data_IF_132071859953
#
_entry.id   IF_132071859953
#
_cell.length_a   1.000
_cell.length_b   1.000
_cell.length_c   1.000
_cell.angle_alpha   90.00
_cell.angle_beta   90.00
_cell.angle_gamma   90.00
#
_symmetry.space_group_name_H-M   'P 1'
#
loop_
_entity.id
_entity.type
_entity.pdbx_description
1 polymer ?
#
# COMPACT_ATOMS: atom_id res chain seq x y z
N UNK A 1 10.61 -3.87 -11.06
CA UNK A 1 9.01 -3.60 -9.91
C UNK A 1 7.57 -4.01 -10.60
N UNK A 2 6.81 -5.09 -10.60
CA UNK A 2 5.40 -5.23 -11.38
C UNK A 2 4.85 -4.45 -11.50
N UNK A 3 3.69 -3.67 -12.51
CA UNK A 3 3.17 -2.89 -12.66
C UNK A 3 3.46 -1.43 -12.97
N UNK A 4 4.59 -1.47 -12.71
CA UNK A 4 5.60 0.14 -13.39
C UNK A 4 6.28 -0.15 -14.20
N UNK A 5 6.08 0.45 -15.58
CA UNK A 5 6.86 0.79 -16.51
C UNK A 5 7.79 1.85 -16.56
N UNK A 6 8.26 1.69 -17.63
CA UNK A 6 9.77 2.81 -17.53
C UNK A 6 9.57 4.51 -17.52
N UNK A 7 7.98 4.42 -18.09
CA UNK A 7 7.22 5.35 -18.46
C UNK A 7 6.62 6.27 -16.98
N UNK A 8 6.21 5.13 -16.21
CA UNK A 8 5.45 5.44 -14.82
C UNK A 8 6.37 6.13 -13.78
N UNK A 9 8.16 5.84 -13.45
CA UNK A 9 9.09 5.81 -12.98
C UNK A 9 9.73 7.07 -13.93
N UNK A 10 10.02 7.37 -15.16
CA UNK A 10 9.92 8.46 -15.73
C UNK A 10 9.20 9.51 -14.58
N UNK A 11 8.03 9.32 -15.13
CA UNK A 11 7.48 10.79 -14.31
C UNK A 11 7.26 11.10 -13.04
N UNK A 12 7.40 9.69 -12.27
CA UNK A 12 7.61 9.89 -10.97
C UNK A 12 9.16 10.77 -10.16
N UNK A 13 10.02 10.40 -11.00
CA UNK A 13 11.42 11.01 -10.91
C UNK A 13 11.37 11.89 -11.33
N UNK A 14 10.81 13.14 -12.71
CA UNK A 14 10.36 13.82 -13.07
C UNK A 14 9.96 14.92 -11.77
N UNK A 15 8.96 14.27 -10.81
CA UNK A 15 8.53 15.23 -10.03
C UNK A 15 9.02 15.21 -8.69
N UNK A 16 9.51 13.77 -8.47
CA UNK A 16 10.39 14.16 -7.19
C UNK A 16 11.84 14.16 -7.20
N UNK A 17 12.40 14.00 -7.78
CA UNK A 17 13.91 13.83 -7.93
C UNK A 17 14.48 12.36 -7.53
N UNK A 18 15.77 12.30 -7.88
CA UNK A 18 16.14 11.26 -7.41
C UNK A 18 16.69 11.37 -5.47
N UNK A 19 16.41 12.78 -5.22
CA UNK A 19 16.84 13.41 -3.34
C UNK A 19 16.25 12.91 -3.01
N UNK A 20 15.75 11.58 -1.92
CA UNK A 20 14.17 11.64 -0.58
C UNK A 20 14.97 12.02 0.02
N UNK A 21 15.91 13.56 0.74
CA UNK A 21 16.06 14.41 1.93
C UNK A 21 14.95 15.43 2.40
N UNK A 22 14.12 15.76 0.94
CA UNK A 22 13.16 17.18 1.39
C UNK A 22 12.00 16.32 2.32
N UNK A 23 11.75 14.85 2.28
CA UNK A 23 10.93 14.02 3.22
C UNK A 23 11.25 13.76 4.00
N UNK A 24 11.37 13.74 5.37
CA UNK A 24 12.09 13.04 6.75
C UNK A 24 11.44 11.64 6.45
N UNK A 25 10.32 11.36 6.34
CA UNK A 25 9.77 10.08 6.44
C UNK A 25 8.97 9.94 5.25
N UNK A 26 8.64 8.55 5.03
CA UNK A 26 8.31 7.97 3.96
C UNK A 26 6.72 8.34 4.03
N UNK A 27 6.07 8.53 5.39
CA UNK A 27 4.90 8.94 5.47
C UNK A 27 4.71 10.50 4.89
N UNK A 28 5.70 11.50 4.80
CA UNK A 28 5.21 12.66 4.62
C UNK A 28 5.21 12.58 3.02
N UNK A 29 6.52 12.02 2.48
CA UNK A 29 6.54 11.55 0.99
C UNK A 29 5.17 11.04 0.31
N UNK A 30 4.48 9.94 0.62
CA UNK A 30 3.11 9.73 0.86
C UNK A 30 1.85 11.13 1.12
N UNK A 31 2.52 11.38 1.85
CA UNK A 31 0.88 12.69 2.06
C UNK A 31 1.49 13.37 1.12
N UNK A 32 2.66 14.25 0.28
CA UNK A 32 2.90 15.07 -0.16
C UNK A 32 2.59 14.44 -1.53
N UNK A 33 2.76 13.22 -2.03
CA UNK A 33 2.15 12.49 -3.21
C UNK A 33 -0.06 12.64 -3.37
N UNK A 34 -0.05 13.17 -2.22
CA UNK A 34 -1.69 12.86 -1.74
C UNK A 34 -2.08 11.60 -1.81
N UNK A 35 -1.22 10.29 -1.19
CA UNK A 35 -1.38 9.04 -1.41
C UNK A 35 -1.88 8.61 -0.55
N UNK A 36 -1.60 9.42 0.61
CA UNK A 36 -2.26 8.97 2.22
C UNK A 36 -3.94 10.09 2.43
N UNK A 37 -4.70 9.18 3.59
CA UNK A 37 -6.24 9.84 3.59
C UNK A 37 -5.75 11.25 4.04
N UNK A 38 -6.57 12.31 3.71
CA UNK A 38 -6.94 13.26 4.17
C UNK A 38 -7.78 13.16 5.12
N UNK A 39 -7.67 13.81 6.97
CA UNK A 39 -8.13 13.43 8.04
C UNK A 39 -8.49 14.82 8.11
N UNK A 40 -9.72 15.54 7.76
CA UNK A 40 -10.36 17.12 8.41
C UNK A 40 -10.71 16.00 9.48
N UNK A 41 -10.17 17.52 10.52
CA UNK A 41 -9.95 17.26 12.02
C UNK A 41 -10.05 18.37 12.81
N UNK A 42 -11.17 18.55 14.10
CA UNK A 42 -11.42 19.47 14.39
C UNK A 42 -11.68 19.04 15.87
N UNK A 43 -11.12 19.81 17.05
CA UNK A 43 -11.69 19.67 18.16
C UNK A 43 -11.18 17.64 18.80
N UNK A 44 -9.89 17.67 17.98
CA UNK A 44 -9.29 16.23 18.39
C UNK A 44 -10.43 15.14 17.42
N UNK A 45 -11.19 15.52 17.09
CA UNK A 45 -12.34 14.28 16.19
C UNK A 45 -12.00 13.96 14.71
N UNK A 46 -12.41 13.60 13.99
CA UNK A 46 -11.81 13.31 12.70
C UNK A 46 -13.12 13.73 12.24
N UNK A 47 -13.76 14.89 11.32
CA UNK A 47 -14.89 14.54 11.22
C UNK A 47 -14.78 14.14 9.78
N UNK A 48 -14.20 14.17 8.66
CA UNK A 48 -14.25 13.47 7.55
C UNK A 48 -12.91 12.91 7.02
N UNK A 49 -13.07 11.36 6.30
CA UNK A 49 -12.01 11.16 5.35
C UNK A 49 -12.09 10.91 4.27
N UNK A 50 -10.99 11.29 3.64
CA UNK A 50 -11.18 10.55 2.11
C UNK A 50 -9.75 10.73 1.51
N UNK A 51 -9.79 10.55 0.09
CA UNK A 51 -8.88 10.84 -0.81
C UNK A 51 -8.49 12.36 -0.99
N UNK A 52 -7.36 13.25 -1.36
CA UNK A 52 -7.38 13.85 -1.57
C UNK A 52 -7.25 14.56 -3.07
N UNK A 53 -7.92 15.29 -3.49
CA UNK A 53 -7.96 16.06 -5.17
C UNK A 53 -6.59 16.40 -5.73
N UNK A 54 -6.03 15.88 -6.35
CA UNK A 54 -4.66 16.14 -6.94
C UNK A 54 -4.52 16.52 -8.47
N UNK A 55 -3.61 17.51 -8.55
CA UNK A 55 -2.55 17.89 -9.91
C UNK A 55 -1.60 17.22 -9.62
N UNK A 56 -0.89 16.42 -8.95
CA UNK A 56 0.30 15.68 -9.08
C UNK A 56 -0.06 14.46 -9.94
N UNK A 57 1.55 14.65 -11.04
CA UNK A 57 1.40 13.93 -11.82
C UNK A 57 1.73 12.11 -11.57
N UNK A 58 2.71 12.64 -10.94
CA UNK A 58 3.21 11.00 -10.12
C UNK A 58 2.06 10.18 -9.42
N UNK A 59 0.99 11.00 -8.86
CA UNK A 59 -0.11 10.18 -8.27
C UNK A 59 -0.66 9.71 -9.24
N UNK A 60 -1.11 10.55 -10.14
CA UNK A 60 -2.11 9.60 -11.58
C UNK A 60 -1.50 8.46 -11.68
N UNK A 61 0.14 8.52 -12.42
CA UNK A 61 1.03 7.41 -12.86
C UNK A 61 0.89 6.30 -12.27
N UNK A 62 1.05 6.45 -10.45
CA UNK A 62 0.89 5.73 -9.26
C UNK A 62 0.13 4.44 -9.36
N UNK A 63 -1.68 5.46 -9.86
CA UNK A 63 -3.06 4.83 -9.39
C UNK A 63 -3.01 3.98 -10.72
N UNK A 64 -1.91 4.52 -12.30
CA UNK A 64 -2.29 4.01 -13.27
C UNK A 64 -1.55 2.30 -13.28
N UNK A 65 -0.82 2.11 -12.19
CA UNK A 65 0.43 1.08 -12.38
C UNK A 65 -0.42 0.28 -11.11
N UNK A 66 -0.62 1.30 -10.68
CA UNK A 66 -2.10 -0.04 -9.66
C UNK A 66 -3.11 -0.74 -10.28
N UNK A 67 -3.54 -0.38 -10.72
CA UNK A 67 -4.20 -0.59 -11.90
C UNK A 67 -4.23 -1.88 -13.19
N UNK A 68 -2.91 -1.89 -12.88
CA UNK A 68 -2.24 -2.83 -14.05
C UNK A 68 -2.19 -4.52 -13.43
N UNK A 69 -1.95 -3.89 -12.20
CA UNK A 69 -1.73 -5.50 -11.02
C UNK A 69 -2.82 -5.78 -10.57
N UNK A 70 -4.12 -5.55 -11.35
CA UNK A 70 -5.18 -6.64 -11.23
C UNK A 70 -5.06 -8.15 -11.23
N UNK A 71 -4.12 -8.77 -12.57
CA UNK A 71 -4.17 -9.82 -12.78
C UNK A 71 -2.49 -10.51 -12.78
N UNK A 72 -2.11 -9.58 -11.97
CA UNK A 72 -0.41 -10.15 -12.01
C UNK A 72 -0.29 -10.85 -10.76
N UNK A 73 0.58 -12.03 -10.75
CA UNK A 73 1.25 -12.67 -9.77
C UNK A 73 1.95 -12.73 -8.72
N UNK A 74 2.72 -11.30 -8.96
CA UNK A 74 2.93 -10.30 -8.18
C UNK A 74 2.92 -10.66 -6.62
N UNK A 75 3.40 -9.96 -5.25
CA UNK A 75 2.68 -9.97 -3.88
C UNK A 75 1.88 -8.43 -3.86
N UNK A 76 2.34 -7.74 -4.98
CA UNK A 76 1.01 -6.12 -5.17
C UNK A 76 0.42 -6.41 -5.89
N UNK A 77 0.10 -7.48 -6.63
CA UNK A 77 -1.54 -7.96 -7.24
C UNK A 77 -2.16 -8.73 -6.44
N UNK A 78 -1.43 -9.67 -5.49
CA UNK A 78 -2.04 -10.47 -4.37
C UNK A 78 -2.99 -8.86 -3.48
N UNK A 79 -2.05 -8.16 -3.20
CA UNK A 79 -2.10 -6.87 -1.80
C UNK A 79 -3.50 -6.21 -2.73
N UNK A 80 -3.14 -6.06 -4.04
CA UNK A 80 -4.86 -5.50 -4.38
C UNK A 80 -5.53 -5.84 -4.58
N UNK A 81 -5.70 -7.17 -5.43
CA UNK A 81 -6.75 -8.18 -4.99
C UNK A 81 -7.50 -8.44 -3.73
N UNK A 82 -6.90 -8.66 -2.64
CA UNK A 82 -7.22 -8.62 -1.27
C UNK A 82 -7.53 -7.63 -1.05
N UNK A 83 -7.42 -5.92 -1.07
CA UNK A 83 -8.23 -4.50 -1.02
C UNK A 83 -9.14 -4.72 -1.40
N UNK A 84 -8.83 -4.85 -2.89
CA UNK A 84 -10.63 -4.71 -4.03
C UNK A 84 -11.65 -5.78 -3.14
N UNK A 85 -11.49 -7.13 -2.93
CA UNK A 85 -12.71 -7.41 -2.21
C UNK A 85 -12.92 -6.87 -0.92
N UNK A 86 -12.15 -6.34 -0.41
CA UNK A 86 -12.26 -5.94 0.99
C UNK A 86 -13.04 -4.08 1.25
N UNK A 87 -12.49 -3.61 0.47
CA UNK A 87 -12.55 -1.95 0.15
C UNK A 87 -13.55 -1.16 -1.10
N UNK A 88 -13.69 -2.29 -2.00
CA UNK A 88 -13.61 -1.86 -3.54
C UNK A 88 -13.15 -1.40 -4.22
N UNK A 89 -13.25 -1.33 -5.39
CA UNK A 89 -11.80 -1.18 -6.78
C UNK A 89 -11.08 0.63 -6.38
N UNK A 90 -12.17 1.58 -6.42
CA UNK A 90 -11.31 2.66 -6.21
C UNK A 90 -10.54 2.98 -5.13
N UNK A 91 -11.23 2.63 -3.94
CA UNK A 91 -9.73 2.29 -2.54
C UNK A 91 -8.80 1.33 -2.30
N UNK A 92 -8.60 0.43 -3.32
CA UNK A 92 -7.66 -0.67 -3.35
C UNK A 92 -6.62 -0.50 -4.31
N UNK A 93 -6.95 0.57 -5.72
CA UNK A 93 -6.20 1.38 -6.05
C UNK A 93 -5.05 2.37 -5.23
N UNK A 94 -6.20 3.03 -4.85
CA UNK A 94 -4.89 4.37 -3.88
C UNK A 94 -4.36 3.56 -2.96
N UNK A 95 -4.73 2.49 -2.25
CA UNK A 95 -4.03 1.41 -1.04
C UNK A 95 -2.72 1.06 -1.91
N UNK A 96 -3.04 0.38 -3.30
CA UNK A 96 -1.84 -0.30 -3.72
C UNK A 96 -0.95 0.86 -4.33
N UNK A 97 -1.37 2.17 -4.67
CA UNK A 97 -0.53 3.39 -4.89
C UNK A 97 0.51 3.99 -3.94
N UNK A 98 -0.64 3.65 -2.95
CA UNK A 98 0.13 4.41 -2.02
C UNK A 98 1.01 2.81 -1.26
N UNK A 99 1.21 1.93 -1.67
CA UNK A 99 2.38 1.21 -1.45
C UNK A 99 3.41 0.88 -2.31
N UNK A 100 3.02 1.17 -3.57
CA UNK A 100 3.96 1.26 -4.84
C UNK A 100 5.20 2.62 -4.44
N UNK A 101 4.21 3.84 -3.58
CA UNK A 101 5.04 5.02 -3.54
C UNK A 101 6.37 4.89 -2.20
N UNK A 102 5.61 3.59 -1.09
CA UNK A 102 6.20 3.32 -0.32
C UNK A 102 7.81 2.82 -0.73
N UNK A 103 7.69 1.81 -1.80
CA UNK A 103 8.42 1.37 -1.79
C UNK A 103 9.66 2.29 -2.45
N UNK A 104 9.34 3.03 -3.61
CA UNK A 104 9.88 3.78 -4.47
C UNK A 104 10.69 4.86 -3.37
N UNK A 105 10.25 5.06 -2.10
CA UNK A 105 10.87 5.96 -1.39
C UNK A 105 12.44 5.41 -0.58
N UNK A 106 11.80 4.01 -0.25
CA UNK A 106 12.60 3.43 0.44
C UNK A 106 14.09 2.27 -0.61
N UNK A 107 13.70 2.50 -2.05
CA UNK A 107 14.69 1.76 -2.69
C UNK A 107 15.43 2.92 -3.37
N UNK A 108 15.07 4.84 -3.36
CA UNK A 108 15.61 5.68 -3.49
C UNK A 108 16.29 6.42 -2.32
N UNK A 109 15.78 6.47 -1.17
CA UNK A 109 16.76 6.47 0.03
C UNK A 109 17.46 5.32 0.37
N UNK A 110 17.67 4.70 0.19
CA UNK A 110 18.63 3.54 0.56
C UNK A 110 19.44 2.66 -0.93
N UNK A 111 19.06 3.06 -1.60
CA UNK A 111 19.67 2.57 -3.06
C UNK A 111 19.59 1.02 -3.49
N UNK A 112 18.30 0.44 -2.68
CA UNK A 112 18.19 -1.07 -2.34
C UNK A 112 16.92 -1.53 -3.74
N UNK A 113 17.59 -2.51 -4.39
CA UNK A 113 16.86 -3.14 -5.12
C UNK A 113 15.34 -3.40 -4.83
N UNK A 114 13.84 -3.71 -5.92
CA UNK A 114 12.88 -3.91 -5.15
C UNK A 114 13.10 -5.82 -5.75
N UNK A 115 12.69 -6.37 -4.29
CA UNK A 115 12.69 -8.05 -4.74
C UNK A 115 11.07 -8.40 -4.38
N UNK A 116 10.53 -9.31 -5.59
CA UNK A 116 9.23 -9.52 -5.73
C UNK A 116 9.23 -11.03 -4.57
N UNK A 117 8.84 -11.22 -3.46
CA UNK A 117 8.92 -12.76 -2.67
C UNK A 117 7.33 -13.45 -3.58
N UNK A 118 6.75 -13.17 -4.57
CA UNK A 118 5.46 -13.82 -4.63
C UNK A 118 4.28 -13.23 -4.02
N UNK A 119 2.88 -13.60 -4.72
CA UNK A 119 1.98 -13.87 -3.77
C UNK A 119 1.87 -14.68 -3.01
N UNK A 120 2.58 -15.95 -2.93
CA UNK A 120 2.17 -16.88 -2.18
C UNK A 120 3.25 -16.68 -0.93
N UNK A 121 4.04 -15.99 -0.50
CA UNK A 121 4.52 -15.47 0.44
C UNK A 121 4.05 -14.39 1.39
N UNK A 122 3.10 -13.48 0.51
CA UNK A 122 2.31 -12.86 0.94
C UNK A 122 1.02 -13.46 1.43
N UNK A 123 0.19 -14.65 1.00
CA UNK A 123 -0.75 -14.62 1.63
C UNK A 123 -0.18 -15.54 2.38
N UNK A 124 0.49 -16.57 3.07
CA UNK A 124 1.21 -17.18 3.48
C UNK A 124 1.48 -16.07 5.30
N UNK A 125 2.17 -15.12 4.61
CA UNK A 125 2.48 -13.77 5.97
C UNK A 125 1.04 -13.67 6.16
N UNK A 126 0.11 -13.26 5.29
CA UNK A 126 -1.40 -12.67 5.77
C UNK A 126 -2.33 -13.76 6.48
N UNK A 127 -1.99 -15.01 6.34
CA UNK A 127 -3.03 -16.22 6.81
C UNK A 127 -2.50 -16.00 8.44
N UNK A 128 -0.85 -16.00 8.65
CA UNK A 128 -0.42 -16.31 9.86
C UNK A 128 -0.41 -15.14 10.63
N UNK A 129 -1.29 -13.56 10.25
CA UNK A 129 -1.44 -12.46 11.06
C UNK A 129 -2.73 -12.79 11.33
N UNK A 130 -4.07 -13.27 10.33
CA UNK A 130 -5.21 -13.84 10.65
C UNK A 130 -5.45 -14.65 11.73
N UNK A 131 -4.69 -16.25 11.62
CA UNK A 131 -4.61 -16.91 13.06
C UNK A 131 -3.81 -16.01 14.17
N UNK A 132 -2.96 -15.23 14.34
CA UNK A 132 -2.22 -14.68 15.23
C UNK A 132 -3.55 -14.00 15.94
N UNK A 133 -4.01 -12.72 15.51
CA UNK A 133 -5.27 -12.07 15.26
C UNK A 133 -6.78 -12.64 16.19
N UNK A 134 -7.24 -14.22 15.38
CA UNK A 134 -8.12 -14.98 16.11
C UNK A 134 -7.58 -15.37 17.42
N UNK A 135 -6.37 -15.50 17.53
CA UNK A 135 -5.61 -16.52 18.81
C UNK A 135 -5.56 -15.55 20.08
N UNK A 136 -5.40 -13.84 19.50
CA UNK A 136 -5.43 -13.07 20.45
C UNK A 136 -6.62 -12.87 20.59
N UNK A 137 -8.11 -12.87 19.76
CA UNK A 137 -9.33 -12.39 20.21
C UNK A 137 -10.06 -13.90 21.08
N UNK A 138 -9.70 -14.81 20.59
CA UNK A 138 -10.10 -16.30 22.14
C UNK A 138 -9.28 -16.18 22.81
N UNK A 139 -8.25 -15.39 22.94
CA UNK A 139 -7.49 -15.59 24.50
C UNK A 139 -8.59 -14.69 25.60
N UNK A 140 -8.89 -13.21 24.69
CA UNK A 140 -9.56 -11.94 25.73
C UNK A 140 -10.81 -12.52 25.62
N UNK A 141 -11.13 -14.08 25.25
CA UNK A 141 -12.75 -14.17 25.76
C UNK A 141 -12.86 -15.43 26.55
N UNK A 142 -11.39 -15.90 26.89
CA UNK A 142 -11.51 -16.97 27.71
C UNK A 142 -11.14 -18.69 27.13
N UNK A 143 -11.02 -18.46 25.77
CA UNK A 143 -11.39 -19.45 24.87
C UNK A 143 -10.13 -19.70 24.63
N UNK A 144 -9.66 -20.84 23.70
CA UNK A 144 -8.55 -21.69 23.51
C UNK A 144 -9.12 -21.50 21.68
N UNK A 145 -7.94 -21.37 20.72
CA UNK A 145 -8.07 -21.50 19.50
C UNK A 145 -7.47 -22.69 19.18
N UNK A 146 -8.05 -23.90 18.83
CA UNK A 146 -8.22 -25.28 18.62
C UNK A 146 -8.60 -25.82 16.70
N UNK A 147 -7.13 -25.87 15.93
CA UNK A 147 -7.02 -26.08 14.45
C UNK A 147 -8.46 -27.47 14.00
N UNK A 148 -9.54 -27.04 13.51
CA UNK A 148 -10.14 -28.28 13.14
C UNK A 148 -9.56 -29.47 12.31
N UNK A 149 -10.12 -30.30 13.11
CA UNK A 149 -9.64 -31.74 11.91
C UNK A 149 -10.13 -31.85 10.36
N UNK A 150 -9.14 -31.73 9.26
CA UNK A 150 -9.43 -31.39 8.18
C UNK A 150 -10.61 -32.44 7.73
#
# INVERSE_FOLDING_TARGET
>A
MDGCNAATIQVVLSETGVDMRPWRTCGHFTSWMCLAPHNDISGGKVLRSRAQKTKNRANTALRLAAQALTHSDSWLGAYYRRQRARLGAPKAIIATAHKIARIIYYMLKYQREFVDLGANHYEAQHRKRQINSLTKKAASLGLLLVPAKA
#
